data_IF_096313684957
#
_entry.id   IF_096313684957
#
_cell.length_a   1.000
_cell.length_b   1.000
_cell.length_c   1.000
_cell.angle_alpha   90.00
_cell.angle_beta   90.00
_cell.angle_gamma   90.00
#
_symmetry.space_group_name_H-M   'P 1'
#
loop_
_entity.id
_entity.type
_entity.pdbx_description
1 polymer ?
#
# COMPACT_ATOMS: atom_id res chain seq x y z
N UNK A 1 2.29 -29.85 -2.98
CA UNK A 1 2.07 -29.74 -1.40
C UNK A 1 1.21 -29.54 -1.18
N UNK A 2 0.36 -30.02 -0.18
CA UNK A 2 -0.76 -29.34 0.51
C UNK A 2 -0.21 -28.50 1.70
N UNK A 3 -1.83 -27.89 2.13
CA UNK A 3 -1.76 -26.80 2.82
C UNK A 3 -1.63 -26.85 3.72
N UNK A 4 -0.73 -26.82 5.36
CA UNK A 4 -0.88 -27.23 6.98
C UNK A 4 -2.27 -26.48 7.13
N UNK A 5 -2.94 -26.88 8.30
CA UNK A 5 -4.05 -26.37 8.71
C UNK A 5 -4.05 -24.71 9.30
N UNK A 6 -2.98 -24.54 9.86
CA UNK A 6 -1.85 -23.30 10.31
C UNK A 6 -1.93 -22.23 8.89
N UNK A 7 -1.37 -22.47 8.36
CA UNK A 7 -1.54 -21.93 6.83
C UNK A 7 -2.86 -21.64 6.15
N UNK A 8 -4.15 -22.63 6.39
CA UNK A 8 -4.92 -22.17 6.06
C UNK A 8 -5.98 -21.16 6.80
N UNK A 9 -5.79 -21.53 7.95
CA UNK A 9 -5.90 -20.36 9.10
C UNK A 9 -6.11 -18.89 8.77
N UNK A 10 -4.41 -18.87 8.72
CA UNK A 10 -3.71 -17.85 8.52
C UNK A 10 -3.87 -17.11 7.03
N UNK A 11 -4.14 -17.57 6.03
CA UNK A 11 -4.63 -17.15 4.85
C UNK A 11 -5.87 -16.84 5.07
N UNK A 12 -6.92 -17.47 5.59
CA UNK A 12 -8.35 -17.35 5.78
C UNK A 12 -8.63 -15.80 6.71
N UNK A 13 -7.31 -15.48 7.44
CA UNK A 13 -7.81 -14.20 8.50
C UNK A 13 -7.32 -13.15 7.75
N UNK A 14 -5.75 -13.41 6.70
CA UNK A 14 -5.85 -12.53 5.42
C UNK A 14 -6.75 -11.94 4.95
N UNK A 15 -7.53 -12.41 4.26
CA UNK A 15 -9.01 -12.74 3.30
C UNK A 15 -9.50 -11.97 4.01
N UNK A 16 -10.31 -12.18 4.97
CA UNK A 16 -10.74 -11.14 5.83
C UNK A 16 -10.48 -9.80 5.69
N UNK A 17 -9.29 -9.78 6.36
CA UNK A 17 -8.90 -8.34 6.64
C UNK A 17 -9.06 -7.71 5.30
N UNK A 18 -8.50 -8.43 4.12
CA UNK A 18 -8.28 -7.85 2.80
C UNK A 18 -9.82 -7.57 2.54
N UNK A 19 -10.92 -8.38 2.92
CA UNK A 19 -12.30 -7.76 2.40
C UNK A 19 -12.70 -6.66 3.25
N UNK A 20 -12.47 -6.70 4.42
CA UNK A 20 -13.03 -5.83 5.60
C UNK A 20 -12.36 -4.25 4.99
N UNK A 21 -10.86 -4.38 4.46
CA UNK A 21 -10.19 -2.97 3.90
C UNK A 21 -11.06 -2.38 2.32
N UNK A 22 -11.03 -3.56 1.82
CA UNK A 22 -12.03 -3.47 0.23
C UNK A 22 -13.72 -2.96 0.67
N UNK A 23 -13.95 -3.29 1.69
CA UNK A 23 -15.49 -3.17 1.87
C UNK A 23 -15.62 -1.46 2.43
N UNK A 24 -14.29 -0.50 3.01
CA UNK A 24 -14.73 0.62 3.71
C UNK A 24 -13.31 1.51 2.44
N UNK A 25 -13.18 0.98 1.75
CA UNK A 25 -11.96 1.46 0.86
C UNK A 25 -12.24 0.89 -0.57
N UNK A 26 -13.17 1.68 -1.12
CA UNK A 26 -13.64 1.18 -2.71
C UNK A 26 -12.62 1.24 -4.15
N UNK A 27 -11.64 1.63 -3.41
CA UNK A 27 -10.16 1.81 -4.52
C UNK A 27 -9.04 2.03 -3.64
N UNK A 28 -7.83 0.93 -4.06
CA UNK A 28 -6.68 0.70 -3.98
C UNK A 28 -5.69 0.81 -5.06
N UNK A 29 -4.61 0.43 -5.08
CA UNK A 29 -3.27 0.48 -6.22
C UNK A 29 -1.95 -0.12 -5.13
N UNK A 30 -1.51 -1.05 -5.44
CA UNK A 30 -0.46 -1.69 -5.44
C UNK A 30 0.92 -1.22 -5.73
N UNK A 31 2.07 -0.36 -4.54
CA UNK A 31 2.95 0.09 -4.90
C UNK A 31 4.29 -0.57 -4.37
N UNK A 32 5.72 -0.40 -5.19
CA UNK A 32 6.72 -0.26 -4.49
C UNK A 32 7.34 0.90 -4.42
N UNK A 33 7.27 0.86 -3.06
CA UNK A 33 7.87 2.30 -2.36
C UNK A 33 9.10 2.44 -2.01
N UNK A 34 10.06 3.11 -2.17
CA UNK A 34 11.46 3.39 -1.60
C UNK A 34 11.44 4.32 -0.49
N UNK A 35 12.77 4.83 -0.25
CA UNK A 35 12.74 6.17 0.38
C UNK A 35 12.14 7.93 -0.11
N UNK A 36 12.42 7.94 -1.76
CA UNK A 36 12.19 9.36 -2.49
C UNK A 36 10.90 8.75 -2.65
N UNK A 37 10.47 7.48 -3.25
CA UNK A 37 8.54 7.16 -3.71
C UNK A 37 7.78 7.71 -2.44
N UNK A 38 8.21 7.08 -1.27
CA UNK A 38 7.57 7.88 -0.14
C UNK A 38 7.35 9.03 0.24
N UNK A 39 8.61 9.93 -0.20
CA UNK A 39 7.98 11.12 -0.29
C UNK A 39 7.08 11.46 -1.24
N UNK A 40 7.36 11.42 -2.34
CA UNK A 40 6.22 11.49 -3.30
C UNK A 40 5.13 11.65 -3.40
N UNK A 41 5.07 9.90 -2.76
CA UNK A 41 3.37 9.73 -2.31
C UNK A 41 2.92 10.33 -1.56
N UNK A 42 3.95 10.91 -0.33
CA UNK A 42 3.02 11.54 0.91
C UNK A 42 2.79 12.91 0.23
N UNK A 43 3.30 13.81 -0.40
CA UNK A 43 3.55 14.47 -1.11
C UNK A 43 1.72 14.54 -1.79
N UNK A 44 2.24 13.74 -3.10
CA UNK A 44 0.79 13.53 -3.72
C UNK A 44 -0.43 13.31 -3.04
N UNK A 45 -0.57 12.91 -1.91
CA UNK A 45 -1.45 12.68 -0.77
C UNK A 45 -1.96 13.67 -0.08
N UNK A 46 -0.99 15.26 0.32
CA UNK A 46 -1.48 16.27 0.76
C UNK A 46 -3.21 16.74 0.42
N UNK A 47 -3.28 16.96 -0.40
CA UNK A 47 -4.75 17.01 -1.32
C UNK A 47 -5.88 16.20 -1.54
N UNK A 48 -5.58 15.04 -0.72
CA UNK A 48 -6.94 14.31 -0.86
C UNK A 48 -8.08 14.26 -0.32
N UNK A 49 -9.00 14.19 -1.13
CA UNK A 49 -10.47 14.13 -0.70
C UNK A 49 -10.90 13.51 0.66
N UNK A 50 -10.58 11.96 0.55
CA UNK A 50 -10.88 10.98 1.37
C UNK A 50 -9.84 10.64 2.18
N UNK A 51 -10.10 9.59 3.11
CA UNK A 51 -8.89 8.86 3.77
C UNK A 51 -8.43 8.06 3.28
N UNK A 52 -7.07 8.04 3.58
CA UNK A 52 -6.14 7.33 3.02
C UNK A 52 -5.51 5.85 4.29
N UNK A 53 -5.03 5.08 3.77
CA UNK A 53 -4.66 3.75 4.66
C UNK A 53 -3.51 2.89 4.18
N UNK A 54 -2.34 3.31 4.14
CA UNK A 54 -1.13 1.91 3.81
C UNK A 54 -0.99 0.98 4.47
N UNK A 55 -1.35 -0.56 3.99
CA UNK A 55 -1.14 -1.39 4.65
C UNK A 55 0.08 -2.29 3.99
N UNK A 56 0.76 -3.11 4.37
CA UNK A 56 1.60 -4.24 3.46
C UNK A 56 0.49 -4.78 2.95
N UNK A 57 0.71 -6.11 2.02
CA UNK A 57 -0.07 -6.84 1.47
C UNK A 57 -0.91 -7.97 1.62
N UNK A 58 -0.66 -8.23 3.11
CA UNK A 58 -1.25 -8.81 3.94
C UNK A 58 -2.77 -8.22 4.48
N UNK A 59 -2.73 -6.06 4.41
CA UNK A 59 -3.37 -5.66 5.22
C UNK A 59 -2.98 -5.23 6.75
N UNK A 60 -1.57 -5.81 6.59
CA UNK A 60 -1.34 -5.21 8.19
C UNK A 60 -0.75 -3.47 8.43
N UNK A 61 -0.85 -3.34 9.21
CA UNK A 61 -0.38 -1.84 9.51
C UNK A 61 0.89 -1.64 9.24
N UNK A 62 1.53 -0.57 8.20
CA UNK A 62 3.16 -0.09 8.78
C UNK A 62 3.54 1.31 9.20
N UNK A 63 3.98 0.45 10.69
CA UNK A 63 4.45 1.47 11.36
C UNK A 63 5.88 1.66 11.09
N UNK A 64 6.58 3.08 11.66
CA UNK A 64 8.01 3.10 11.38
C UNK A 64 8.77 2.68 11.35
N UNK A 65 9.23 1.89 12.25
CA UNK A 65 10.17 0.62 12.15
C UNK A 65 10.03 -0.33 10.91
N UNK A 66 8.80 -0.82 10.46
CA UNK A 66 8.59 -1.77 9.70
C UNK A 66 9.28 -1.06 8.32
N UNK A 67 8.76 0.16 7.75
CA UNK A 67 9.32 1.45 7.09
C UNK A 67 10.70 1.34 6.79
N UNK A 68 11.66 1.82 8.24
CA UNK A 68 12.77 1.73 8.24
C UNK A 68 13.52 0.84 7.83
N UNK A 69 13.41 -0.42 8.56
CA UNK A 69 13.77 -1.66 8.73
C UNK A 69 13.89 -2.55 7.42
N UNK A 70 12.55 -2.26 6.31
CA UNK A 70 12.50 -3.04 5.08
C UNK A 70 13.15 -2.06 3.97
N UNK A 71 13.13 -0.84 4.20
CA UNK A 71 14.18 0.32 3.52
C UNK A 71 15.44 0.30 3.45
N UNK A 72 16.13 -0.30 4.53
CA UNK A 72 17.57 -0.69 5.24
C UNK A 72 17.90 -1.82 4.47
N UNK A 73 17.48 -2.80 4.76
CA UNK A 73 17.53 -4.03 4.56
C UNK A 73 17.28 -4.55 2.71
N UNK A 74 15.89 -3.84 1.98
CA UNK A 74 15.37 -4.39 0.66
C UNK A 74 15.63 -3.36 -0.59
N UNK A 75 15.90 -2.22 0.47
CA UNK A 75 15.42 -0.52 -0.48
C UNK A 75 14.23 -0.37 -1.11
N UNK A 76 13.25 -1.22 -0.41
CA UNK A 76 11.64 -0.85 -0.93
C UNK A 76 10.71 -1.79 -0.09
N UNK A 77 9.33 -1.18 -0.08
CA UNK A 77 8.51 -1.25 0.46
C UNK A 77 7.23 -1.72 -0.35
N UNK A 78 6.63 -3.10 -0.65
CA UNK A 78 5.59 -3.33 -1.25
C UNK A 78 4.46 -2.69 -0.34
N UNK A 79 4.10 -2.22 -0.25
CA UNK A 79 2.09 -1.24 -0.59
C UNK A 79 1.52 -1.36 -0.75
N UNK A 80 -0.25 -1.92 0.33
CA UNK A 80 -1.57 -1.27 -0.65
C UNK A 80 -2.29 0.24 -0.15
N UNK A 81 -2.19 1.19 -1.22
CA UNK A 81 -2.46 2.42 -0.50
C UNK A 81 -4.57 2.43 -1.10
N UNK A 82 -5.06 2.54 0.02
CA UNK A 82 -6.73 2.12 0.12
C UNK A 82 -6.96 3.60 0.00
N UNK A 83 -8.20 3.74 -0.24
CA UNK A 83 -8.98 5.39 -0.63
C UNK A 83 -10.54 5.04 -0.34
N UNK A 84 -11.02 5.92 0.46
CA UNK A 84 -12.07 6.06 0.65
C UNK A 84 -12.72 7.00 -0.46
N UNK A 85 -12.33 8.12 -1.48
CA UNK A 85 -12.70 8.21 -2.28
C UNK A 85 -11.91 7.85 -3.37
N UNK A 86 -13.04 7.06 -4.93
CA UNK A 86 -12.11 6.98 -6.29
C UNK A 86 -11.11 7.74 -6.39
N UNK A 87 -11.35 9.20 -6.19
CA UNK A 87 -10.64 10.06 -6.88
C UNK A 87 -9.60 10.43 -6.75
N UNK A 88 -9.32 9.77 -5.55
CA UNK A 88 -7.61 10.08 -5.15
C UNK A 88 -6.59 9.60 -6.01
N UNK A 89 -7.28 8.08 -6.29
CA UNK A 89 -6.44 7.27 -6.97
C UNK A 89 -5.95 7.57 -8.26
N UNK A 90 -6.59 8.92 -8.68
CA UNK A 90 -5.73 9.51 -10.08
C UNK A 90 -4.70 10.72 -9.60
N UNK A 91 -4.28 10.81 -8.41
CA UNK A 91 -3.29 11.59 -7.69
C UNK A 91 -2.42 10.91 -7.74
N UNK A 92 -2.53 9.22 -6.88
CA UNK A 92 -1.11 8.26 -6.91
C UNK A 92 -1.00 7.84 -8.10
N UNK A 93 -1.70 7.48 -9.29
CA UNK A 93 -0.95 7.34 -10.61
C UNK A 93 -0.51 8.36 -11.29
N UNK A 94 -1.25 9.92 -10.82
CA UNK A 94 -0.20 11.11 -11.73
C UNK A 94 1.29 10.84 -11.00
N UNK A 95 1.08 10.95 -9.51
CA UNK A 95 2.30 11.05 -8.69
C UNK A 95 3.13 9.47 -9.54
N UNK A 96 3.10 8.61 -9.60
CA UNK A 96 3.96 7.26 -10.21
C UNK A 96 4.22 7.63 -11.54
N UNK A 97 3.41 8.18 -12.04
CA UNK A 97 3.72 8.33 -13.59
C UNK A 97 5.01 9.72 -13.41
N UNK A 98 4.74 10.47 -12.66
CA UNK A 98 6.10 11.78 -12.41
C UNK A 98 7.47 11.38 -12.48
N UNK A 99 7.17 10.28 -11.41
CA UNK A 99 8.46 9.75 -11.09
C UNK A 99 8.77 8.52 -12.11
N UNK A 100 8.45 7.61 -12.99
CA UNK A 100 8.81 7.02 -13.91
C UNK A 100 9.01 7.47 -14.86
N UNK A 101 8.36 8.54 -15.59
CA UNK A 101 8.61 9.51 -16.55
C UNK A 101 9.39 10.60 -16.55
N UNK A 102 10.23 10.82 -15.57
CA UNK A 102 11.73 11.03 -15.04
C UNK A 102 12.94 10.39 -14.93
N UNK A 103 12.65 9.35 -14.99
CA UNK A 103 13.74 8.29 -15.65
C UNK A 103 14.48 8.42 -16.75
N UNK A 104 14.05 9.11 -17.79
CA UNK A 104 14.53 9.00 -19.07
C UNK A 104 15.61 9.98 -19.14
#
# INVERSE_FOLDING_TARGET
MMMSETEKSLVSAIQHRLGELSSRYPSSIMLAVDDEGRAHLQAALEDRQGDVLLTDNGGGELSDIHWQTVLHHIGYVAVIVWMSDPRDLALVRKACREVEGNCR
#
